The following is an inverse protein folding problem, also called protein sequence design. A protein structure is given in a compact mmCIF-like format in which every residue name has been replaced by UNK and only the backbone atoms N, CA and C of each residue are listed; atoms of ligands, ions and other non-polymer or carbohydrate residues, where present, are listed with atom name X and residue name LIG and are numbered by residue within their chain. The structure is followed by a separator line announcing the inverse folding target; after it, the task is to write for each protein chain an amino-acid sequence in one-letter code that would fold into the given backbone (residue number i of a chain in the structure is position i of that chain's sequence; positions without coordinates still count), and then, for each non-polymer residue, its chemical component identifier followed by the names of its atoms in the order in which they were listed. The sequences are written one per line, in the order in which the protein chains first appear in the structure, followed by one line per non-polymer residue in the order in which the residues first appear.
data_IF_118803344488
#
_entry.id   IF_118803344488
#
_cell.length_a   1.000
_cell.length_b   1.000
_cell.length_c   1.000
_cell.angle_alpha   90.00
_cell.angle_beta   90.00
_cell.angle_gamma   90.00
#
_symmetry.space_group_name_H-M   'P 1'
#
loop_
_entity.id
_entity.type
_entity.pdbx_description
1 polymer ?
#
# COMPACT_ATOMS: atom_id res chain seq x y z
N UNK A 1 -0.60 16.29 -16.37
CA UNK A 1 -0.84 14.74 -16.40
C UNK A 1 -0.91 13.91 -15.49
N UNK A 2 -2.04 12.97 -14.87
CA UNK A 2 -2.10 11.97 -14.43
C UNK A 2 -1.42 11.02 -14.34
N UNK A 3 -0.93 10.53 -13.21
CA UNK A 3 -0.05 9.26 -13.32
C UNK A 3 -0.72 8.43 -12.27
N UNK A 4 -0.61 7.01 -12.63
CA UNK A 4 -1.13 5.88 -11.67
C UNK A 4 0.04 5.07 -10.68
N UNK A 5 0.37 5.28 -9.58
CA UNK A 5 1.16 4.84 -8.86
C UNK A 5 0.79 3.06 -8.08
N UNK A 6 1.14 2.44 -8.45
CA UNK A 6 0.74 1.13 -8.47
C UNK A 6 1.81 0.53 -7.33
N UNK A 7 1.57 -0.42 -5.97
CA UNK A 7 1.92 -0.63 -5.08
C UNK A 7 1.16 -1.80 -4.46
N UNK A 8 1.97 -2.74 -3.89
CA UNK A 8 1.86 -4.11 -3.68
C UNK A 8 1.56 -4.46 -2.24
N UNK A 9 1.07 -4.54 -1.09
CA UNK A 9 0.86 -4.97 0.12
C UNK A 9 1.08 -6.37 0.16
N UNK A 10 2.13 -7.02 0.58
CA UNK A 10 2.34 -8.02 1.64
C UNK A 10 1.66 -8.06 3.40
N UNK A 11 0.75 -8.82 3.53
CA UNK A 11 0.19 -8.63 4.66
C UNK A 11 1.07 -9.67 5.49
N UNK A 12 1.48 -9.78 7.15
CA UNK A 12 1.65 -10.93 8.12
C UNK A 12 0.77 -11.70 8.07
N UNK A 13 -0.65 -11.45 7.89
CA UNK A 13 -1.72 -12.51 7.62
C UNK A 13 -1.98 -12.73 6.11
N UNK A 14 -1.78 -13.54 5.54
CA UNK A 14 -2.54 -13.26 4.06
C UNK A 14 -3.82 -13.77 3.84
N UNK A 15 -4.84 -13.77 4.98
CA UNK A 15 -6.35 -13.83 5.05
C UNK A 15 -6.89 -11.82 4.58
N UNK A 16 -6.23 -11.21 4.92
CA UNK A 16 -6.24 -9.82 5.16
C UNK A 16 -6.46 -9.41 3.41
N UNK A 17 -5.56 -10.25 3.00
CA UNK A 17 -5.65 -9.85 1.19
C UNK A 17 -7.03 -9.99 0.82
N UNK A 18 -7.88 -11.27 1.04
CA UNK A 18 -9.56 -10.80 0.70
C UNK A 18 -10.66 -10.75 1.61
N UNK A 19 -10.15 -9.77 2.84
CA UNK A 19 -10.98 -9.05 3.69
C UNK A 19 -10.99 -7.45 3.88
N UNK A 20 -11.74 -6.92 2.70
CA UNK A 20 -11.79 -5.33 2.41
C UNK A 20 -12.91 -4.81 3.61
N UNK A 21 -13.21 -5.35 4.44
CA UNK A 21 -14.07 -5.00 5.72
C UNK A 21 -12.81 -4.44 7.19
N UNK A 22 -11.78 -5.43 7.04
CA UNK A 22 -10.29 -4.85 8.21
C UNK A 22 -9.70 -4.04 7.70
N UNK A 23 -9.84 -4.11 6.16
CA UNK A 23 -8.97 -2.48 5.94
C UNK A 23 -9.95 -1.52 5.67
N UNK A 24 -10.60 -1.36 5.72
CA UNK A 24 -12.01 -0.28 5.52
C UNK A 24 -11.57 0.43 7.37
N UNK A 25 -12.09 -0.74 8.07
CA UNK A 25 -12.25 -0.24 9.68
C UNK A 25 -10.95 0.07 9.91
N UNK A 26 -9.31 -0.31 9.66
CA UNK A 26 -8.21 0.04 9.76
C UNK A 26 -8.44 1.80 9.19
N UNK A 27 -8.65 1.96 7.93
CA UNK A 27 -8.55 3.29 7.46
C UNK A 27 -9.50 4.48 8.20
N UNK A 28 -10.48 3.92 8.69
CA UNK A 28 -11.45 4.95 9.35
C UNK A 28 -10.96 5.29 11.37
N UNK A 29 -10.23 4.23 12.09
CA UNK A 29 -9.41 4.36 12.59
C UNK A 29 -8.87 5.89 12.66
N UNK A 30 -8.19 6.42 11.16
CA UNK A 30 -7.34 7.41 11.09
C UNK A 30 -7.96 8.52 10.77
N UNK A 31 -7.66 9.57 11.75
CA UNK A 31 -8.39 11.33 11.40
C UNK A 31 -7.77 12.01 10.48
N UNK A 32 -6.56 11.55 9.87
CA UNK A 32 -6.38 12.02 8.47
C UNK A 32 -6.86 11.42 7.25
N UNK A 33 -7.19 10.37 7.15
CA UNK A 33 -8.11 9.63 6.11
C UNK A 33 -9.37 9.60 6.20
N UNK A 34 -10.51 10.25 5.16
CA UNK A 34 -11.53 10.57 5.60
C UNK A 34 -12.30 9.71 3.99
N UNK A 35 -12.92 8.52 3.89
CA UNK A 35 -13.60 7.74 3.05
C UNK A 35 -14.48 8.46 2.39
N UNK A 36 -14.58 8.71 1.09
CA UNK A 36 -15.66 9.81 0.92
C UNK A 36 -16.96 8.76 -0.21
N UNK A 37 -16.23 7.27 -0.97
CA UNK A 37 -17.24 6.67 -1.74
C UNK A 37 -16.69 5.52 -2.04
N UNK A 38 -17.10 3.97 -1.79
CA UNK A 38 -16.31 3.32 -1.98
C UNK A 38 -17.50 2.42 -3.10
N UNK A 39 -17.52 1.51 -4.10
CA UNK A 39 -17.59 0.60 -4.48
C UNK A 39 -16.28 -0.38 -5.34
N UNK A 40 -17.50 -1.15 -6.24
CA UNK A 40 -16.83 -2.26 -7.16
C UNK A 40 -16.87 -1.81 -8.39
N UNK A 41 -15.52 -2.15 -8.61
CA UNK A 41 -15.31 -2.04 -10.34
C UNK A 41 -15.04 -3.68 -10.89
N UNK A 42 -15.11 -4.39 -11.92
CA UNK A 42 -15.39 -5.61 -11.83
C UNK A 42 -13.78 -5.99 -12.47
N UNK A 43 -13.56 -4.69 -13.39
CA UNK A 43 -11.69 -4.94 -13.53
C UNK A 43 -10.55 -4.37 -12.68
N UNK A 44 -10.81 -3.80 -11.86
CA UNK A 44 -10.39 -3.02 -11.04
C UNK A 44 -9.84 -3.26 -9.45
N UNK A 45 -11.32 -3.80 -8.77
CA UNK A 45 -11.35 -4.35 -7.74
C UNK A 45 -12.09 -3.16 -7.05
N UNK A 46 -12.05 -3.11 -5.44
CA UNK A 46 -12.74 -2.03 -4.72
C UNK A 46 -12.19 -0.54 -5.32
N UNK A 47 -12.82 0.37 -5.81
CA UNK A 47 -12.63 1.80 -5.85
C UNK A 47 -13.01 2.49 -5.14
N UNK A 48 -11.60 3.45 -4.36
CA UNK A 48 -12.73 4.58 -2.93
C UNK A 48 -11.90 5.92 -3.40
N UNK A 49 -13.29 6.55 -3.08
CA UNK A 49 -12.42 7.82 -3.53
C UNK A 49 -12.29 8.29 -1.71
N UNK A 50 -11.83 8.73 -1.44
CA UNK A 50 -10.83 9.35 -0.16
C UNK A 50 -9.97 10.71 0.28
N UNK A 51 -10.52 11.37 1.07
CA UNK A 51 -9.40 12.37 1.10
C UNK A 51 -8.18 12.19 2.21
N UNK A 52 -6.62 12.31 2.02
CA UNK A 52 -5.79 12.26 3.06
C UNK A 52 -5.41 13.90 3.27
N UNK A 53 -5.20 14.57 4.45
CA UNK A 53 -5.52 15.76 5.31
C UNK A 53 -5.85 16.64 4.05
N UNK A 54 -7.33 16.46 3.82
CA UNK A 54 -8.18 17.10 2.57
C UNK A 54 -7.56 17.11 1.42
N UNK A 55 -6.44 16.41 0.95
CA UNK A 55 -6.35 15.75 -0.54
C UNK A 55 -6.82 14.61 -1.00
N UNK A 56 -7.68 15.10 -1.97
CA UNK A 56 -8.50 13.99 -2.78
C UNK A 56 -7.79 13.11 -3.40
N UNK A 57 -8.02 11.91 -3.12
CA UNK A 57 -7.20 10.54 -4.36
C UNK A 57 -8.60 9.57 -4.87
N UNK A 58 -8.28 8.78 -5.47
CA UNK A 58 -8.55 7.67 -6.38
C UNK A 58 -7.93 6.58 -6.36
N UNK A 59 -8.50 5.64 -5.25
CA UNK A 59 -7.56 4.39 -5.40
C UNK A 59 -8.56 3.06 -6.04
N UNK A 60 -7.76 2.32 -6.10
CA UNK A 60 -8.31 0.75 -6.78
C UNK A 60 -7.53 -0.17 -5.55
N UNK A 61 -8.51 -1.23 -5.24
CA UNK A 61 -7.62 -2.06 -4.19
C UNK A 61 -8.11 -3.90 -5.05
N UNK A 62 -7.25 -4.56 -4.93
CA UNK A 62 -7.59 -5.97 -4.86
C UNK A 62 -6.27 -6.91 -4.99
N UNK A 63 -6.60 -8.04 -4.81
CA UNK A 63 -6.29 -9.34 -4.59
C UNK A 63 -5.03 -9.18 -6.28
N UNK A 64 -4.00 -9.31 -6.04
CA UNK A 64 -2.63 -9.92 -7.34
C UNK A 64 -1.71 -10.95 -6.99
N UNK A 65 -1.91 -11.17 -7.67
CA UNK A 65 -0.23 -13.06 -7.90
C UNK A 65 0.74 -11.64 -7.77
N UNK A 66 1.78 -11.91 -7.54
CA UNK A 66 2.88 -11.17 -7.38
C UNK A 66 4.07 -12.57 -8.00
N UNK A 67 5.39 -11.52 -7.86
CA UNK A 67 6.99 -12.32 -8.61
C UNK A 67 7.84 -11.24 -7.77
N UNK A 68 8.18 -12.00 -6.34
CA UNK A 68 8.90 -10.94 -5.97
C UNK A 68 10.53 -11.18 -6.54
N UNK A 69 11.09 -11.90 -7.10
CA UNK A 69 12.40 -12.02 -7.98
C UNK A 69 12.65 -10.69 -8.48
N UNK A 70 11.72 -10.54 -9.26
CA UNK A 70 12.00 -9.03 -10.40
C UNK A 70 12.00 -7.66 -9.40
N UNK A 71 11.92 -7.77 -8.01
CA UNK A 71 12.03 -6.90 -7.35
C UNK A 71 13.50 -6.44 -6.60
N UNK A 72 14.27 -5.24 -6.74
CA UNK A 72 15.35 -5.08 -6.12
C UNK A 72 15.03 -5.13 -4.62
N UNK A 73 16.03 -6.03 -3.77
CA UNK A 73 15.92 -6.21 -2.35
C UNK A 73 16.90 -5.33 -1.77
N UNK A 74 16.69 -4.14 -1.37
CA UNK A 74 17.08 -3.57 0.13
C UNK A 74 17.70 -4.30 1.14
N UNK A 75 18.73 -5.44 1.38
CA UNK A 75 19.09 -5.91 1.99
C UNK A 75 19.06 -5.64 3.79
N UNK A 76 19.48 -4.48 3.85
CA UNK A 76 19.59 -4.30 4.94
C UNK A 76 18.36 -3.27 5.80
N UNK A 77 17.37 -3.65 4.93
CA UNK A 77 15.93 -3.16 5.53
C UNK A 77 15.57 -4.97 5.85
N UNK A 78 15.83 -5.75 5.73
CA UNK A 78 14.75 -7.06 6.14
C UNK A 78 15.83 -8.49 6.71
N UNK A 79 15.21 -8.89 7.63
CA UNK A 79 16.23 -10.42 8.42
C UNK A 79 15.98 -11.48 7.79
N UNK A 80 16.90 -12.36 7.90
CA UNK A 80 16.59 -13.47 7.34
C UNK A 80 15.24 -14.23 7.36
N UNK A 81 14.85 -14.25 8.59
CA UNK A 81 13.15 -14.55 8.63
C UNK A 81 12.70 -14.19 7.68
N UNK A 82 12.40 -12.13 7.95
CA UNK A 82 11.79 -11.93 6.61
C UNK A 82 11.67 -11.99 5.33
N UNK A 83 12.69 -12.54 4.69
CA UNK A 83 13.19 -13.00 3.52
C UNK A 83 12.51 -14.13 3.05
N UNK A 84 12.86 -15.12 4.28
CA UNK A 84 11.99 -16.40 3.75
C UNK A 84 10.63 -16.65 3.61
N UNK A 85 10.17 -15.46 4.81
CA UNK A 85 8.64 -15.62 4.67
C UNK A 85 8.15 -14.70 3.52
N UNK A 86 8.54 -13.62 2.96
CA UNK A 86 8.21 -13.19 1.79
C UNK A 86 8.74 -14.13 0.43
N UNK A 87 10.09 -14.86 0.08
CA UNK A 87 10.20 -15.51 -1.04
C UNK A 87 9.22 -16.75 -0.40
N UNK A 88 8.27 -17.01 0.15
CA UNK A 88 7.01 -17.80 -0.19
C UNK A 88 5.65 -17.58 -0.32
N UNK A 89 5.58 -15.89 -0.36
CA UNK A 89 4.30 -15.27 -0.83
C UNK A 89 4.51 -15.77 -2.32
N UNK A 90 2.83 -15.62 -2.22
CA UNK A 90 2.68 -15.53 -3.93
C UNK A 90 1.35 -14.84 -4.14
N UNK A 91 0.90 -14.08 -3.43
CA UNK A 91 -0.35 -13.13 -3.41
C UNK A 91 0.22 -11.80 -3.02
N UNK A 92 -0.52 -10.62 -3.15
CA UNK A 92 -0.50 -9.29 -1.93
C UNK A 92 -1.73 -8.98 -2.69
N UNK A 93 -2.12 -7.60 -1.58
CA UNK A 93 -3.13 -6.62 -2.05
C UNK A 93 -2.70 -5.69 -2.94
N UNK A 94 -2.74 -5.45 -4.45
CA UNK A 94 -2.42 -4.22 -5.34
C UNK A 94 -3.34 -3.00 -4.71
N UNK A 95 -2.73 -1.85 -4.70
CA UNK A 95 -3.19 -0.26 -4.60
C UNK A 95 -2.35 0.52 -5.33
N UNK A 96 -3.72 0.49 -6.11
CA UNK A 96 -2.95 1.34 -7.71
C UNK A 96 -3.71 3.23 -7.45
N UNK A 97 -3.23 4.05 -6.91
CA UNK A 97 -3.64 5.27 -6.85
C UNK A 97 -3.18 6.31 -7.78
N UNK A 98 -4.07 7.48 -8.23
CA UNK A 98 -4.06 8.22 -9.51
C UNK A 98 -3.19 9.19 -8.65
N UNK A 99 -1.74 9.33 -8.87
CA UNK A 99 -1.28 10.97 -8.35
C UNK A 99 -1.52 11.88 -9.38
N UNK A 100 -2.05 13.44 -8.24
CA UNK A 100 -2.37 14.77 -8.94
C UNK A 100 -1.43 15.29 -8.07
N UNK A 101 -0.97 16.49 -8.88
CA UNK A 101 0.01 17.49 -8.22
C UNK A 101 1.99 16.82 -7.82
N UNK A 102 2.24 17.25 -6.50
CA UNK A 102 3.43 16.96 -6.62
C UNK A 102 3.63 15.53 -5.88
N UNK A 103 4.48 14.81 -6.63
CA UNK A 103 4.50 13.20 -6.34
C UNK A 103 4.89 13.04 -5.23
N UNK A 104 6.04 13.86 -4.72
CA UNK A 104 6.62 13.27 -3.41
C UNK A 104 5.76 13.20 -2.24
N UNK A 105 4.00 14.52 -2.57
CA UNK A 105 3.49 14.02 -1.20
C UNK A 105 2.66 13.37 -1.85
N UNK A 106 1.87 13.13 -2.84
CA UNK A 106 1.67 11.54 -3.19
C UNK A 106 1.79 10.33 -3.21
N UNK A 107 2.99 10.23 -3.31
CA UNK A 107 3.60 9.21 -2.86
C UNK A 107 3.83 8.87 -0.83
N UNK A 108 4.29 10.15 -0.28
CA UNK A 108 3.85 9.66 1.22
C UNK A 108 2.69 9.40 1.36
N UNK A 109 1.43 10.43 1.20
CA UNK A 109 0.15 9.92 1.20
C UNK A 109 -0.27 8.25 0.68
N UNK A 110 0.33 7.84 0.21
CA UNK A 110 0.41 6.37 -0.39
C UNK A 110 0.59 5.61 0.70
N UNK A 111 1.82 5.92 1.19
CA UNK A 111 2.65 5.03 2.11
C UNK A 111 1.56 4.92 3.81
N UNK A 112 1.00 6.00 3.81
CA UNK A 112 0.58 6.78 5.15
C UNK A 112 -0.97 5.84 4.97
N UNK A 113 -1.61 5.74 3.82
CA UNK A 113 -2.92 5.13 3.56
C UNK A 113 -2.72 3.50 3.55
N UNK A 114 -1.33 3.04 2.67
CA UNK A 114 -1.33 1.70 2.67
C UNK A 114 -0.71 1.45 4.42
N UNK A 115 0.19 1.84 5.24
CA UNK A 115 0.34 1.56 6.84
C UNK A 115 -1.27 1.42 7.59
N UNK A 116 -1.99 2.69 7.12
CA UNK A 116 -3.36 2.37 7.67
C UNK A 116 -4.55 1.26 7.34
N UNK A 117 -4.11 0.93 6.42
CA UNK A 117 -5.13 -0.15 5.73
C UNK A 117 -4.48 -1.66 5.98
N UNK A 118 -3.36 -1.82 6.24
CA UNK A 118 -2.62 -2.93 6.94
C UNK A 118 -1.48 -2.33 8.03
N UNK A 119 -1.79 -2.40 8.86
CA UNK A 119 -0.60 -2.31 9.41
C UNK A 119 0.36 -3.40 9.93
N UNK A 120 -0.11 -4.28 9.95
CA UNK A 120 1.13 -5.65 10.46
C UNK A 120 1.51 -6.08 8.65
N UNK A 121 2.53 -5.66 8.03
CA UNK A 121 2.63 -5.57 6.83
C UNK A 121 4.24 -6.42 6.92
N UNK A 122 4.30 -7.41 6.21
CA UNK A 122 6.03 -8.08 5.54
C UNK A 122 6.93 -7.01 4.99
N UNK A 123 6.38 -6.54 4.08
CA UNK A 123 6.86 -5.59 2.93
C UNK A 123 5.77 -4.93 2.03
N UNK A 124 6.33 -3.98 1.06
CA UNK A 124 5.41 -3.21 0.43
C UNK A 124 6.09 -3.43 -1.27
N UNK A 125 5.86 -3.77 -2.24
CA UNK A 125 6.16 -3.69 -3.10
C UNK A 125 5.83 -2.32 -4.21
N UNK A 126 6.93 -1.36 -4.36
CA UNK A 126 6.84 -0.29 -4.87
C UNK A 126 7.07 -0.40 -6.46
N UNK A 127 5.86 -0.56 -7.24
CA UNK A 127 6.45 -1.18 -8.89
C UNK A 127 6.94 -0.14 -9.77
N UNK A 128 6.40 0.93 -9.79
CA UNK A 128 7.09 2.27 -10.26
C UNK A 128 8.33 2.13 -10.16
N UNK A 129 8.99 1.70 -8.92
CA UNK A 129 10.56 1.84 -8.81
C UNK A 129 11.58 0.38 -8.95
N UNK A 130 10.70 -0.57 -8.88
CA UNK A 130 10.62 -1.88 -8.94
C UNK A 130 11.65 -1.84 -7.44
N UNK A 131 10.93 -1.53 -6.38
CA UNK A 131 11.92 -1.28 -4.80
C UNK A 131 10.91 -2.80 -4.11
N UNK A 132 11.56 -3.11 -2.97
CA UNK A 132 11.18 -4.18 -2.10
C UNK A 132 11.11 -3.47 -0.70
N UNK A 133 10.02 -2.58 -0.61
CA UNK A 133 9.66 -1.76 0.46
C UNK A 133 9.66 -2.77 1.97
N UNK A 134 10.01 -2.61 3.33
CA UNK A 134 9.96 -3.39 4.27
C UNK A 134 8.74 -2.88 4.98
N UNK A 135 7.88 -3.57 5.64
CA UNK A 135 7.16 -3.00 6.52
C UNK A 135 7.33 -1.72 7.54
N UNK A 136 8.83 -2.25 7.94
CA UNK A 136 8.92 -1.24 9.16
C UNK A 136 9.39 0.09 8.62
N UNK A 137 9.72 0.55 7.21
CA UNK A 137 10.44 1.86 6.67
C UNK A 137 9.18 2.04 6.24
N UNK A 138 8.50 1.34 6.05
CA UNK A 138 6.96 2.12 5.27
C UNK A 138 6.31 2.79 6.52
N UNK A 139 6.09 1.60 8.09
CA UNK A 139 5.60 2.51 8.94
C UNK A 139 6.22 4.03 9.60
N UNK A 140 7.58 3.71 9.50
CA UNK A 140 8.42 4.41 9.52
C UNK A 140 8.68 6.30 9.13
N UNK A 141 8.06 5.96 7.08
CA UNK A 141 8.06 6.71 6.49
C UNK A 141 6.76 7.39 6.79
N UNK A 142 5.81 6.02 6.72
CA UNK A 142 4.21 6.71 7.16
C UNK A 142 4.48 7.87 8.04
N UNK A 143 4.67 7.67 9.64
CA UNK A 143 4.49 8.19 10.59
C UNK A 143 5.64 9.60 10.70
N UNK A 144 6.34 9.36 9.63
CA UNK A 144 7.34 10.85 9.69
C UNK A 144 6.60 12.27 9.39
N UNK A 145 7.32 13.27 9.77
CA UNK A 145 6.96 15.04 9.66
C UNK A 145 7.77 14.94 8.05
N UNK A 146 8.61 14.31 7.81
CA UNK A 146 9.16 15.02 6.73
C UNK A 146 9.05 13.76 5.42
N UNK A 147 9.42 14.53 4.77
CA UNK A 147 8.49 13.38 3.04
C UNK A 147 9.62 12.43 3.17
N UNK A 148 9.46 11.90 2.54
CA UNK A 148 10.26 10.56 2.44
C UNK A 148 11.22 10.48 1.60
#
# INVERSE_FOLDING_TARGET
MQEDSYMIIIPKDPELIHDPKAFFVNMKTHENIVVEKAGFNQERGVEIDLKIDDRPYRIWVSPTEISIPSFVRLGHQFTEEELKAIDAVKEGLSVNMVYEGDPRVCYYDQLRLIDAMIPEKLAVLDCPSEKLLSGRWVELAASSSVLP
#
